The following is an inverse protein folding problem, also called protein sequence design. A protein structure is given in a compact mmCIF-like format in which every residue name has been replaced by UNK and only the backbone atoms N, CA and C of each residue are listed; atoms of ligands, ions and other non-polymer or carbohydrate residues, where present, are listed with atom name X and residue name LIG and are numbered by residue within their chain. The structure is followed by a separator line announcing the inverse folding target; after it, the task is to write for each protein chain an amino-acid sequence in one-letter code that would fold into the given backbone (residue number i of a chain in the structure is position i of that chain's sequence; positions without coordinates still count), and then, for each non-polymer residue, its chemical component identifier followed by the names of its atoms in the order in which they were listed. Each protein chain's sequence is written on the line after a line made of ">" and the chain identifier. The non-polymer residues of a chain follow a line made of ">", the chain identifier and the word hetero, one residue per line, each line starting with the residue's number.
data_IF_006061491916
#
_entry.id   IF_006061491916
#
_cell.length_a   1.000
_cell.length_b   1.000
_cell.length_c   1.000
_cell.angle_alpha   90.00
_cell.angle_beta   90.00
_cell.angle_gamma   90.00
#
_symmetry.space_group_name_H-M   'P 1'
#
loop_
_entity.id
_entity.type
_entity.pdbx_description
1 polymer ?
#
# COMPACT_ATOMS: atom_id res chain seq x y z
N UNK A 1 -21.52 -16.04 30.86
CA UNK A 1 -20.39 -15.19 31.06
C UNK A 1 -20.76 -13.90 31.44
N UNK A 2 -20.03 -13.23 32.22
CA UNK A 2 -20.35 -12.34 32.57
C UNK A 2 -19.69 -10.89 32.21
N UNK A 3 -20.50 -9.80 32.10
CA UNK A 3 -20.31 -8.85 31.46
C UNK A 3 -18.85 -7.65 31.84
N UNK A 4 -17.97 -8.61 32.38
CA UNK A 4 -16.88 -8.01 32.84
C UNK A 4 -15.52 -8.18 32.21
N UNK A 5 -15.58 -9.23 31.50
CA UNK A 5 -14.40 -9.59 30.01
C UNK A 5 -14.74 -8.42 28.71
N UNK A 6 -15.33 -7.12 28.79
CA UNK A 6 -15.77 -6.31 27.69
C UNK A 6 -15.00 -5.17 28.04
N UNK A 7 -13.51 -5.10 28.34
CA UNK A 7 -12.62 -4.04 28.77
C UNK A 7 -11.47 -4.19 28.82
N UNK A 8 -11.03 -5.33 28.33
CA UNK A 8 -9.59 -5.60 28.39
C UNK A 8 -9.16 -4.81 27.25
N UNK A 9 -8.39 -3.90 27.00
CA UNK A 9 -8.18 -3.66 26.00
C UNK A 9 -6.90 -4.81 25.29
N UNK A 10 -7.51 -5.50 24.10
CA UNK A 10 -7.23 -6.13 23.26
C UNK A 10 -5.47 -5.45 22.69
N UNK A 11 -4.48 -5.67 23.36
CA UNK A 11 -3.31 -5.44 22.69
C UNK A 11 -2.91 -5.52 20.92
N UNK A 12 -2.60 -4.42 20.45
CA UNK A 12 -2.91 -4.51 19.00
C UNK A 12 -1.22 -4.14 18.68
N UNK A 13 -0.42 -5.02 18.36
CA UNK A 13 0.91 -4.62 18.43
C UNK A 13 1.02 -4.22 16.97
N UNK A 14 2.15 -2.87 16.84
CA UNK A 14 2.62 -1.89 15.73
C UNK A 14 2.60 -2.71 14.06
N UNK A 15 2.88 -4.30 14.33
CA UNK A 15 3.30 -5.01 13.18
C UNK A 15 2.45 -6.52 13.36
N UNK A 16 1.57 -6.42 12.14
CA UNK A 16 0.31 -7.71 12.25
C UNK A 16 1.62 -8.62 11.61
N UNK A 17 2.22 -9.54 12.28
CA UNK A 17 2.98 -10.75 11.92
C UNK A 17 2.41 -11.99 12.16
N UNK A 18 0.95 -11.96 12.49
CA UNK A 18 -0.10 -12.74 12.27
C UNK A 18 -1.21 -12.75 11.37
N UNK A 19 -2.02 -13.60 11.00
CA UNK A 19 -3.40 -13.31 10.76
C UNK A 19 -4.27 -12.51 11.09
N UNK A 20 -4.72 -12.78 12.04
CA UNK A 20 -5.34 -12.44 13.35
C UNK A 20 -5.12 -10.41 13.50
N UNK A 21 -4.14 -10.47 13.09
CA UNK A 21 -3.66 -8.58 13.41
C UNK A 21 -3.56 -8.45 12.12
N UNK A 22 -3.59 -8.78 10.77
CA UNK A 22 -4.03 -8.23 9.46
C UNK A 22 -5.05 -7.16 9.00
N UNK A 23 -5.45 -5.82 8.95
CA UNK A 23 -6.05 -5.37 8.89
C UNK A 23 -6.39 -3.99 9.89
N UNK A 24 -5.82 -4.83 10.88
CA UNK A 24 -5.96 -4.23 12.35
C UNK A 24 -4.57 -3.25 13.10
N UNK A 25 -3.00 -4.21 12.88
CA UNK A 25 -2.08 -3.37 12.99
C UNK A 25 -1.54 -2.10 11.57
N UNK A 26 -0.87 -1.17 12.59
CA UNK A 26 -0.53 -0.28 11.10
C UNK A 26 0.41 -0.74 10.09
N UNK A 27 1.07 -1.67 10.44
CA UNK A 27 2.02 -2.21 9.72
C UNK A 27 1.55 -4.20 9.71
N UNK A 28 1.35 -4.11 8.40
CA UNK A 28 1.06 -5.56 8.16
C UNK A 28 2.00 -6.06 6.88
N UNK A 29 1.17 -7.24 6.37
CA UNK A 29 2.09 -7.60 4.56
C UNK A 29 1.09 -7.02 3.30
N UNK A 30 -0.18 -6.35 3.82
CA UNK A 30 -0.86 -5.37 2.89
C UNK A 30 -0.39 -4.04 2.78
N UNK A 31 0.64 -3.48 4.10
CA UNK A 31 1.34 -2.34 3.15
C UNK A 31 2.32 -2.25 2.43
N UNK A 32 2.71 -3.02 1.60
CA UNK A 32 3.71 -3.47 0.86
C UNK A 32 2.53 -3.14 -0.63
N UNK A 33 1.81 -3.87 -0.69
CA UNK A 33 1.21 -3.83 -1.45
C UNK A 33 0.43 -2.02 -1.57
N UNK A 34 -0.06 -1.30 -0.86
CA UNK A 34 -0.26 -0.47 -0.22
C UNK A 34 1.14 0.96 -0.93
N UNK A 35 2.12 0.35 -0.71
CA UNK A 35 3.76 1.18 -1.84
C UNK A 35 3.51 1.11 -3.19
N UNK A 36 3.23 -0.56 -3.43
CA UNK A 36 3.41 -0.54 -4.87
C UNK A 36 1.98 0.16 -5.26
N UNK A 37 0.98 0.37 -4.70
CA UNK A 37 -0.02 1.14 -5.34
C UNK A 37 0.30 2.31 -5.82
N UNK A 38 0.78 2.95 -5.29
CA UNK A 38 1.30 4.48 -4.65
C UNK A 38 1.99 4.44 -6.08
N UNK A 39 2.88 3.74 -6.14
CA UNK A 39 4.55 3.60 -7.13
C UNK A 39 3.33 3.53 -8.34
N UNK A 40 2.35 2.31 -9.05
CA UNK A 40 1.52 2.07 -9.97
C UNK A 40 0.84 3.56 -9.91
N UNK A 41 0.31 4.09 -9.14
CA UNK A 41 -0.35 5.42 -9.46
C UNK A 41 0.05 6.77 -10.12
N UNK A 42 1.30 7.04 -9.30
CA UNK A 42 2.41 7.63 -9.64
C UNK A 42 2.35 7.71 -11.16
N UNK A 43 3.02 6.61 -11.24
CA UNK A 43 3.20 6.10 -12.95
C UNK A 43 1.86 6.24 -13.94
N UNK A 44 1.13 5.56 -13.24
CA UNK A 44 0.00 5.98 -14.72
C UNK A 44 -0.63 7.28 -14.76
N UNK A 45 -0.48 8.45 -13.83
CA UNK A 45 -1.11 9.39 -14.06
C UNK A 45 0.30 10.00 -14.57
N UNK A 46 1.46 10.09 -14.20
CA UNK A 46 2.79 10.67 -14.66
C UNK A 46 2.48 10.40 -16.26
N UNK A 47 1.75 9.26 -16.85
CA UNK A 47 1.91 8.99 -17.95
C UNK A 47 0.89 9.96 -19.20
N UNK A 48 0.06 10.48 -17.88
CA UNK A 48 -1.05 11.29 -19.20
C UNK A 48 -0.04 12.29 -19.03
N UNK A 49 0.49 13.00 -18.42
CA UNK A 49 1.65 14.36 -18.13
C UNK A 49 1.94 14.14 -19.87
N UNK A 50 3.26 13.43 -19.70
CA UNK A 50 4.16 12.78 -20.59
C UNK A 50 3.77 12.69 -22.01
N UNK A 51 2.77 11.88 -22.11
CA UNK A 51 1.74 11.75 -23.29
C UNK A 51 0.97 13.18 -23.74
N UNK A 52 0.18 13.81 -22.83
CA UNK A 52 0.34 15.31 -23.40
C UNK A 52 1.35 16.19 -23.85
N UNK A 53 2.49 16.50 -23.20
CA UNK A 53 3.53 16.54 -23.61
C UNK A 53 4.07 16.73 -24.94
N UNK A 54 4.31 14.91 -25.47
CA UNK A 54 4.54 14.49 -26.76
C UNK A 54 3.75 14.77 -28.07
N UNK A 55 2.36 14.80 -27.76
CA UNK A 55 1.25 14.87 -28.69
C UNK A 55 1.19 16.54 -29.10
N UNK A 56 1.35 17.21 -27.67
CA UNK A 56 1.21 18.78 -28.07
C UNK A 56 2.55 19.52 -28.18
N UNK A 57 3.15 18.81 -28.04
CA UNK A 57 5.20 19.54 -28.15
C UNK A 57 4.97 20.77 -27.38
N UNK A 58 4.12 20.81 -26.32
CA UNK A 58 4.54 21.57 -24.86
C UNK A 58 4.38 21.18 -23.88
N UNK A 59 5.70 22.01 -23.20
CA UNK A 59 6.50 21.21 -21.84
C UNK A 59 5.46 21.60 -20.56
N UNK A 60 3.97 22.02 -20.50
CA UNK A 60 3.69 22.47 -19.50
C UNK A 60 2.27 22.35 -19.13
N UNK A 61 1.56 21.38 -19.34
CA UNK A 61 0.06 21.48 -19.85
C UNK A 61 -0.02 21.14 -17.94
N UNK A 62 0.24 20.80 -17.36
CA UNK A 62 0.26 20.54 -15.93
C UNK A 62 1.84 19.84 -15.08
N UNK A 63 1.22 20.71 -13.71
CA UNK A 63 1.92 20.83 -13.53
C UNK A 63 2.64 19.12 -12.31
N UNK A 64 3.76 18.71 -12.47
CA UNK A 64 4.14 17.22 -11.61
C UNK A 64 3.95 17.10 -10.35
N UNK A 65 3.33 17.75 -9.33
CA UNK A 65 2.66 18.03 -8.25
C UNK A 65 1.40 17.27 -8.37
N UNK A 66 0.51 17.55 -9.12
CA UNK A 66 -0.89 17.01 -9.19
C UNK A 66 -0.71 16.12 -9.70
N UNK A 67 0.30 15.16 -9.92
CA UNK A 67 0.26 13.90 -9.44
C UNK A 67 0.17 12.81 -8.67
N UNK A 68 0.70 13.51 -7.62
CA UNK A 68 0.66 13.32 -5.57
C UNK A 68 -0.61 13.94 -5.59
N UNK A 69 -1.58 14.72 -6.28
CA UNK A 69 -2.34 15.24 -5.58
C UNK A 69 -3.43 14.14 -5.90
N UNK A 70 -3.55 13.58 -7.03
CA UNK A 70 -4.09 12.03 -7.38
C UNK A 70 -3.88 11.05 -6.79
N UNK A 71 -2.18 10.50 -6.89
CA UNK A 71 -2.35 9.78 -5.86
C UNK A 71 -2.37 9.66 -4.17
N UNK A 72 -2.76 10.86 -3.99
CA UNK A 72 -3.86 11.09 -2.48
C UNK A 72 -4.87 10.52 -2.63
N UNK A 73 -5.72 11.25 -3.61
CA UNK A 73 -7.16 11.01 -3.52
C UNK A 73 -7.63 9.75 -3.88
N UNK A 74 -6.37 9.08 -5.18
CA UNK A 74 -6.85 7.49 -5.12
C UNK A 74 -6.51 6.67 -3.65
N UNK A 75 -5.51 6.96 -3.25
CA UNK A 75 -5.59 6.41 -2.18
C UNK A 75 -6.24 6.28 -0.97
N UNK A 76 -6.77 7.92 -0.63
CA UNK A 76 -8.17 7.75 0.22
C UNK A 76 -9.11 7.10 -0.39
N UNK A 77 -9.54 7.24 -1.73
CA UNK A 77 -10.80 6.50 -2.31
C UNK A 77 -10.85 5.39 -2.46
N UNK A 78 -9.35 4.71 -2.79
CA UNK A 78 -9.09 2.78 -2.17
C UNK A 78 -9.35 2.63 -0.83
N UNK A 79 -9.24 3.20 0.00
CA UNK A 79 -9.69 2.49 1.27
C UNK A 79 -11.23 2.85 1.96
N UNK A 80 -11.22 4.03 1.28
CA UNK A 80 -13.08 3.89 1.00
C UNK A 80 -13.93 2.89 0.65
N UNK A 81 -13.24 2.57 -0.64
CA UNK A 81 -13.85 1.40 -1.77
C UNK A 81 -14.06 0.13 -0.83
N UNK A 82 -12.64 -0.18 -0.18
CA UNK A 82 -12.40 -0.97 0.44
C UNK A 82 -13.28 -1.70 1.53
N UNK A 83 -12.81 -0.49 2.56
CA UNK A 83 -13.61 -0.46 3.89
C UNK A 83 -15.49 -0.08 3.32
N UNK A 84 -15.39 -0.20 2.35
CA UNK A 84 -17.22 -0.21 2.27
C UNK A 84 -17.92 -1.23 1.52
N UNK A 85 -17.18 -0.83 0.23
CA UNK A 85 -17.72 -1.51 -1.09
C UNK A 85 -17.18 -3.33 -1.27
N UNK A 86 -16.31 -3.19 -0.86
CA UNK A 86 -15.90 -4.63 -0.95
C UNK A 86 -15.62 -5.38 0.35
N UNK A 87 -15.73 -4.99 1.58
CA UNK A 87 -16.64 -5.42 2.67
C UNK A 87 -18.04 -5.50 2.70
N UNK A 88 -18.65 -5.04 2.16
CA UNK A 88 -20.12 -5.16 1.80
C UNK A 88 -20.72 -6.60 1.09
N UNK A 89 -19.57 -6.81 0.12
CA UNK A 89 -19.32 -7.54 -1.20
C UNK A 89 -19.40 -8.64 -0.51
N UNK A 90 -18.52 -9.35 0.84
CA UNK A 90 -17.34 -10.19 1.21
C UNK A 90 -16.48 -10.51 0.14
N UNK A 91 -15.84 -9.53 -0.28
CA UNK A 91 -14.99 -10.08 -1.32
C UNK A 91 -13.12 -9.64 -0.38
N UNK A 92 -13.67 -8.94 0.65
CA UNK A 92 -12.04 -8.14 1.70
C UNK A 92 -11.55 -9.17 2.41
N UNK A 93 -10.36 -9.21 1.95
CA UNK A 93 -9.87 -10.20 3.15
C UNK A 93 -10.52 -10.70 4.82
N UNK A 94 -10.94 -11.80 4.81
CA UNK A 94 -11.25 -12.35 5.95
C UNK A 94 -12.45 -12.02 6.27
N UNK A 95 -13.21 -11.79 5.40
CA UNK A 95 -14.91 -10.71 5.42
C UNK A 95 -14.41 -9.68 6.43
N UNK A 96 -13.58 -9.11 6.54
CA UNK A 96 -13.13 -8.11 8.29
C UNK A 96 -12.94 -6.66 7.64
N UNK A 97 -13.32 -5.45 8.50
CA UNK A 97 -13.22 -4.56 8.31
C UNK A 97 -11.87 -4.22 8.74
N UNK A 98 -10.73 -2.86 8.67
CA UNK A 98 -10.14 -2.75 9.32
C UNK A 98 -10.16 -1.66 10.07
N UNK A 99 -9.20 -1.75 11.11
CA UNK A 99 -9.24 -0.38 11.92
C UNK A 99 -9.15 0.79 11.26
N UNK A 100 -9.46 1.98 12.00
CA UNK A 100 -8.95 3.32 11.73
C UNK A 100 -7.76 3.54 11.34
N UNK A 101 -7.05 2.96 12.35
CA UNK A 101 -5.25 2.53 12.55
C UNK A 101 -4.85 2.29 10.80
N UNK A 102 -5.32 0.63 10.64
CA UNK A 102 -4.44 0.34 9.48
C UNK A 102 -5.05 0.97 7.98
N UNK A 103 -6.36 1.26 8.32
CA UNK A 103 -6.65 2.29 6.71
C UNK A 103 -5.93 3.58 7.35
N UNK A 104 -5.67 4.00 7.89
CA UNK A 104 -4.53 5.54 8.13
C UNK A 104 -3.44 5.20 7.56
N UNK A 105 -2.60 4.10 7.86
CA UNK A 105 -1.24 3.96 7.65
C UNK A 105 -1.45 3.23 6.06
N UNK A 106 -2.63 2.71 5.70
CA UNK A 106 -2.51 2.37 4.27
C UNK A 106 -2.53 3.74 3.14
N UNK A 107 -3.20 4.57 3.19
CA UNK A 107 -3.01 5.82 2.64
C UNK A 107 -1.88 6.59 2.83
N UNK A 108 -1.10 6.23 4.23
CA UNK A 108 0.40 7.05 4.33
C UNK A 108 1.46 5.80 3.16
N UNK A 109 0.98 5.08 3.02
CA UNK A 109 2.32 3.54 2.54
C UNK A 109 1.84 3.71 0.94
N UNK A 110 0.65 4.48 0.65
CA UNK A 110 0.39 4.51 -1.14
C UNK A 110 1.09 5.97 -0.92
N UNK A 111 0.69 7.03 -0.10
CA UNK A 111 2.01 8.19 -0.53
C UNK A 111 3.55 7.97 -0.26
N UNK A 112 3.57 7.63 0.51
CA UNK A 112 5.44 6.54 0.54
C UNK A 112 5.79 6.35 -1.23
N UNK A 113 4.92 5.68 -1.31
CA UNK A 113 4.83 4.70 -2.53
C UNK A 113 5.03 5.90 -3.89
N UNK A 114 4.37 7.05 -3.71
CA UNK A 114 3.87 8.01 -4.82
C UNK A 114 5.36 9.02 -4.70
N UNK A 115 5.48 9.59 -3.54
CA UNK A 115 7.15 10.11 -2.84
C UNK A 115 8.35 9.36 -3.38
N UNK A 116 8.14 7.88 -3.56
CA UNK A 116 9.29 7.64 -3.77
C UNK A 116 9.80 7.33 -5.39
N UNK A 117 8.44 7.08 -5.92
CA UNK A 117 8.10 7.19 -7.37
C UNK A 117 8.65 9.15 -7.96
N UNK A 118 8.49 9.74 -7.10
CA UNK A 118 8.62 11.36 -7.53
C UNK A 118 9.76 11.89 -7.36
N UNK A 119 10.84 11.01 -6.39
CA UNK A 119 12.49 11.65 -5.93
C UNK A 119 12.85 10.51 -6.82
N UNK A 120 12.50 9.72 -7.42
CA UNK A 120 13.06 8.21 -8.68
C UNK A 120 12.64 9.64 -9.65
N UNK A 121 11.72 10.13 -10.59
CA UNK A 121 11.28 11.13 -11.34
C UNK A 121 12.44 12.17 -11.55
N UNK A 122 12.58 12.97 -10.24
CA UNK A 122 13.57 13.68 -10.43
C UNK A 122 14.97 13.66 -10.47
N UNK A 123 15.69 12.55 -10.09
CA UNK A 123 16.51 11.74 -10.24
C UNK A 123 17.09 11.68 -11.57
N UNK A 124 16.23 10.88 -12.12
CA UNK A 124 16.83 10.60 -13.75
C UNK A 124 15.81 11.60 -15.01
N UNK A 125 14.75 12.10 -14.14
CA UNK A 125 14.69 13.60 -15.79
C UNK A 125 15.36 14.78 -15.84
N UNK A 126 15.43 14.95 -14.17
CA UNK A 126 15.76 16.39 -14.43
C UNK A 126 16.83 16.04 -13.83
N UNK A 127 17.86 15.53 -12.89
CA UNK A 127 18.88 15.15 -12.86
C UNK A 127 20.39 15.30 -13.88
N UNK A 128 19.55 13.14 -13.74
CA UNK A 128 20.50 13.15 -15.17
C UNK A 128 20.25 13.06 -17.00
N UNK A 129 18.92 14.25 -17.08
CA UNK A 129 18.48 14.47 -17.72
C UNK A 129 18.05 13.80 -19.37
N UNK A 130 19.58 12.94 -19.95
CA UNK A 130 19.58 12.37 -21.03
C UNK A 130 18.85 10.85 -20.67
N UNK A 131 18.82 10.13 -19.29
CA UNK A 131 17.99 9.25 -19.13
C UNK A 131 16.64 9.08 -18.20
N UNK A 132 15.88 10.21 -19.03
CA UNK A 132 14.29 10.58 -18.64
C UNK A 132 13.80 9.20 -19.40
N UNK A 133 13.85 8.78 -20.56
CA UNK A 133 13.30 7.41 -20.86
C UNK A 133 12.86 6.30 -20.16
N UNK A 134 14.14 6.17 -19.98
CA UNK A 134 14.49 5.07 -18.03
C UNK A 134 13.63 5.20 -17.04
N UNK A 135 12.57 6.46 -16.43
CA UNK A 135 12.02 6.47 -15.46
C UNK A 135 11.17 5.68 -15.44
N UNK A 136 10.15 5.16 -16.29
CA UNK A 136 9.53 4.22 -16.54
C UNK A 136 9.51 2.99 -16.07
N UNK A 137 10.46 2.71 -17.13
CA UNK A 137 11.26 1.00 -16.51
C UNK A 137 12.10 0.84 -15.20
N UNK A 138 12.60 2.51 -14.29
CA UNK A 138 13.32 2.23 -13.09
C UNK A 138 11.89 2.47 -12.56
N UNK A 139 10.79 2.72 -12.70
CA UNK A 139 9.40 2.56 -11.44
C UNK A 139 8.97 1.32 -11.71
N UNK A 140 8.77 0.90 -13.11
CA UNK A 140 8.35 -0.72 -13.27
C UNK A 140 8.94 -1.81 -12.42
N UNK A 141 10.26 -1.53 -12.15
CA UNK A 141 11.25 -2.49 -11.40
C UNK A 141 11.30 -1.93 -9.97
N UNK A 142 10.99 -1.19 -9.84
CA UNK A 142 10.90 -0.76 -8.56
C UNK A 142 9.55 -0.93 -7.87
N UNK A 143 8.27 -0.76 -8.36
CA UNK A 143 6.96 -1.57 -8.47
C UNK A 143 7.48 -3.46 -8.42
N UNK A 144 8.16 -3.76 -9.29
CA UNK A 144 8.03 -5.34 -9.04
C UNK A 144 9.18 -6.13 -7.44
N UNK A 145 10.02 -4.94 -7.63
CA UNK A 145 10.91 -5.66 -6.38
C UNK A 145 9.91 -4.98 -4.79
N UNK A 146 9.06 -4.13 -5.01
CA UNK A 146 8.00 -3.84 -3.74
C UNK A 146 6.80 -5.34 -3.98
N UNK A 147 6.15 -5.59 -4.99
CA UNK A 147 5.66 -6.69 -5.44
C UNK A 147 6.27 -7.80 -4.70
N UNK A 148 7.17 -7.91 -4.55
CA UNK A 148 8.21 -9.00 -4.15
C UNK A 148 8.68 -9.53 -2.68
N UNK A 149 8.79 -8.13 -1.83
CA UNK A 149 8.39 -7.78 -0.70
C UNK A 149 6.92 -8.34 -0.01
N UNK A 150 5.59 -7.84 -1.16
CA UNK A 150 4.43 -8.24 -0.10
C UNK A 150 4.37 -9.55 -0.19
N UNK A 151 4.70 -10.31 -1.47
CA UNK A 151 4.90 -11.81 -1.15
C UNK A 151 5.78 -12.33 -0.10
N UNK A 152 6.48 -12.29 0.19
CA UNK A 152 7.96 -12.24 1.26
C UNK A 152 6.63 -11.78 2.50
N UNK A 153 6.21 -10.81 2.57
CA UNK A 153 5.57 -10.84 4.04
C UNK A 153 4.05 -11.39 4.16
N UNK A 154 3.72 -11.64 2.90
CA UNK A 154 2.30 -13.24 3.48
C UNK A 154 3.18 -14.35 3.25
N UNK A 155 4.37 -14.59 2.82
CA UNK A 155 4.87 -15.91 3.31
C UNK A 155 4.80 -15.86 4.72
N UNK A 156 5.44 -14.87 5.36
CA UNK A 156 6.24 -15.40 6.76
C UNK A 156 4.75 -15.06 7.56
N UNK A 157 4.38 -14.34 7.34
CA UNK A 157 2.82 -14.15 7.99
C UNK A 157 1.86 -15.27 8.20
N UNK A 158 1.90 -16.37 6.88
CA UNK A 158 1.26 -17.52 7.54
C UNK A 158 1.86 -18.47 7.97
N UNK A 159 3.32 -18.18 7.91
CA UNK A 159 4.15 -19.29 8.38
C UNK A 159 4.04 -18.89 10.13
N UNK A 160 4.04 -17.52 10.46
CA UNK A 160 4.00 -17.37 11.84
C UNK A 160 2.93 -17.72 12.51
N UNK A 161 1.34 -17.44 11.79
CA UNK A 161 -0.06 -17.56 11.99
C UNK A 161 -0.14 -19.29 11.96
N UNK A 162 0.35 -19.96 11.31
CA UNK A 162 0.59 -21.75 11.79
C UNK A 162 1.49 -22.20 12.75
N UNK A 163 2.68 -21.16 13.14
CA UNK A 163 3.11 -21.74 14.39
C UNK A 163 2.37 -21.45 15.30
N UNK A 164 2.17 -19.98 15.85
CA UNK A 164 1.73 -19.11 16.81
C UNK A 164 0.25 -20.64 17.18
N UNK A 165 -0.72 -20.96 16.32
CA UNK A 165 -1.36 -21.88 16.45
C UNK A 165 -1.30 -23.44 17.25
N UNK A 166 -0.51 -23.48 16.65
CA UNK A 166 0.23 -25.23 16.91
C UNK A 166 0.87 -25.01 18.35
N UNK A 167 1.73 -23.72 18.56
CA UNK A 167 2.11 -23.57 20.16
C UNK A 167 0.77 -23.47 21.20
N UNK A 168 -0.44 -22.56 20.84
CA UNK A 168 -1.86 -22.43 21.66
C UNK A 168 -1.97 -24.07 21.80
N UNK A 169 -2.35 -24.93 20.85
CA UNK A 169 -2.93 -26.24 20.80
C UNK A 169 -2.02 -27.09 22.37
N UNK A 170 -0.77 -26.71 22.34
CA UNK A 170 -0.09 -27.45 23.20
C UNK A 170 -0.03 -26.84 24.39
N UNK A 171 -0.52 -25.88 24.97
CA UNK A 171 -0.95 -25.47 26.39
C UNK A 171 -2.18 -25.47 26.53
N UNK A 172 -3.36 -26.14 25.65
CA UNK A 172 -4.28 -26.26 25.82
C UNK A 172 -4.77 -28.16 26.06
N UNK A 173 -4.00 -28.98 25.44
CA UNK A 173 -3.45 -30.37 25.72
C UNK A 173 -2.87 -30.44 26.85
#
# INVERSE_FOLDING_TARGET
>A
MSSEESGKERYIPFIGRIMDYVGRSPLDFYSWGHIAFGIGAFSIFSLIITIFELIFSTTAVMPWWWIMTFVIAVGIGWEVIENTILWKLGVKFENRRDSFVNAFFDVIFVILGGLATWLLKWIIMDVMGEFGRWFYISALVLFVIILIAYFIGFYITNEETKKARKDLGKLIS
#
